data_IF_357988558794
#
_entry.id   IF_357988558794
#
_cell.length_a   1.000
_cell.length_b   1.000
_cell.length_c   1.000
_cell.angle_alpha   90.00
_cell.angle_beta   90.00
_cell.angle_gamma   90.00
#
_symmetry.space_group_name_H-M   'P 1'
#
loop_
_entity.id
_entity.type
_entity.pdbx_description
1 polymer ?
#
# COMPACT_ATOMS: atom_id res chain seq x y z
N UNK A 1 -19.69 11.87 12.94
CA UNK A 1 -18.91 10.44 12.14
C UNK A 1 -18.67 10.02 12.71
N UNK A 2 -18.85 8.55 12.87
CA UNK A 2 -18.30 7.81 13.93
C UNK A 2 -17.78 6.14 13.04
N UNK A 3 -17.73 6.03 11.62
CA UNK A 3 -17.55 5.58 11.15
C UNK A 3 -16.11 5.35 9.82
N UNK A 4 -14.85 6.20 10.67
CA UNK A 4 -13.96 6.63 9.64
C UNK A 4 -12.76 6.40 10.30
N UNK A 5 -12.20 5.90 9.23
CA UNK A 5 -10.55 5.06 9.70
C UNK A 5 -9.82 6.22 8.90
N UNK A 6 -9.36 6.95 9.67
CA UNK A 6 -8.14 8.27 9.56
C UNK A 6 -6.54 7.28 8.73
N UNK A 7 -6.29 7.90 7.68
CA UNK A 7 -5.22 7.50 6.79
C UNK A 7 -4.27 8.55 6.91
N UNK A 8 -3.41 9.08 7.42
CA UNK A 8 -2.39 10.21 6.95
C UNK A 8 -1.36 9.26 6.14
N UNK A 9 -1.03 10.16 4.97
CA UNK A 9 0.14 10.37 3.83
C UNK A 9 1.01 10.62 4.32
N UNK A 10 1.94 10.09 4.30
CA UNK A 10 3.56 10.38 4.61
C UNK A 10 4.52 10.93 3.45
N UNK A 11 5.23 12.12 3.55
CA UNK A 11 6.59 12.93 2.50
C UNK A 11 7.29 12.17 3.22
N UNK A 12 8.64 12.24 2.86
CA UNK A 12 10.02 12.22 3.35
C UNK A 12 10.16 13.54 4.37
N UNK A 13 10.83 13.61 5.17
CA UNK A 13 11.41 14.74 6.06
C UNK A 13 9.40 15.77 6.36
N UNK A 14 8.66 15.10 6.60
CA UNK A 14 7.46 16.05 7.15
C UNK A 14 6.71 15.60 8.38
N UNK A 15 8.06 15.16 9.26
CA UNK A 15 7.37 14.62 11.03
C UNK A 15 6.62 15.77 11.95
N UNK A 16 6.73 16.89 11.14
CA UNK A 16 6.29 18.11 11.62
C UNK A 16 4.98 18.72 11.31
N UNK A 17 4.37 17.88 10.22
CA UNK A 17 2.72 17.89 9.28
C UNK A 17 2.03 16.58 10.41
N UNK A 18 2.81 15.68 11.11
CA UNK A 18 2.11 14.61 11.69
C UNK A 18 0.80 15.08 12.67
N UNK A 19 -0.48 14.78 12.33
CA UNK A 19 -1.44 15.34 13.25
C UNK A 19 -1.09 14.99 14.62
N UNK A 20 -0.74 14.06 14.62
CA UNK A 20 -0.64 13.26 16.16
C UNK A 20 -1.05 11.82 16.22
N UNK A 21 -0.98 10.98 16.99
CA UNK A 21 -1.43 9.63 17.37
C UNK A 21 -2.76 9.50 17.70
N UNK A 22 -3.20 10.77 17.97
CA UNK A 22 -4.51 10.65 18.72
C UNK A 22 -5.80 10.46 17.02
N UNK A 23 -5.37 11.49 16.21
CA UNK A 23 -6.26 11.59 14.88
C UNK A 23 -5.77 10.49 13.84
N UNK A 24 -4.50 9.78 13.97
CA UNK A 24 -4.31 9.36 12.88
C UNK A 24 -4.38 7.91 13.19
N UNK A 25 -5.42 6.25 12.73
CA UNK A 25 -5.36 5.43 12.46
C UNK A 25 -4.46 4.29 11.93
N UNK A 26 -3.74 5.15 10.94
CA UNK A 26 -3.13 4.43 9.65
C UNK A 26 -2.20 5.13 8.67
N UNK A 27 -1.19 4.58 8.28
CA UNK A 27 -0.22 5.61 7.62
C UNK A 27 0.01 5.19 6.23
N UNK A 28 -0.28 6.12 5.36
CA UNK A 28 -0.24 5.90 4.38
C UNK A 28 0.89 6.30 3.25
N UNK A 29 1.57 5.72 2.20
CA UNK A 29 2.71 6.51 1.26
C UNK A 29 2.23 6.01 0.18
N UNK A 30 2.32 7.56 -0.73
CA UNK A 30 2.29 7.61 -2.36
C UNK A 30 3.62 7.83 -2.67
N UNK A 31 3.28 6.51 -3.97
CA UNK A 31 4.56 5.69 -4.41
C UNK A 31 4.59 6.00 -6.16
N UNK A 32 5.04 6.79 -7.05
CA UNK A 32 4.75 6.96 -8.74
C UNK A 32 6.09 6.60 -9.07
N UNK A 33 6.80 5.71 -9.58
CA UNK A 33 7.60 5.12 -10.40
C UNK A 33 7.27 4.20 -10.96
N UNK A 34 7.20 4.25 -12.40
CA UNK A 34 6.85 3.74 -13.71
C UNK A 34 7.79 2.26 -13.67
N UNK A 35 7.15 1.28 -13.82
CA UNK A 35 8.08 0.31 -14.66
C UNK A 35 8.14 -0.29 -13.47
N UNK A 36 8.64 0.36 -11.89
CA UNK A 36 9.36 -0.40 -11.10
C UNK A 36 8.37 -0.88 -10.05
N UNK A 37 8.11 -2.32 -10.06
CA UNK A 37 7.54 -3.59 -9.46
C UNK A 37 8.49 -3.74 -7.76
N UNK A 38 9.37 -3.31 -8.28
CA UNK A 38 9.73 -3.28 -6.36
C UNK A 38 9.03 -3.44 -5.38
N UNK A 39 9.36 -4.33 -4.22
CA UNK A 39 8.51 -3.90 -2.98
C UNK A 39 8.56 -2.66 -2.01
N UNK A 40 9.44 -1.60 -2.51
CA UNK A 40 9.43 0.22 -1.95
C UNK A 40 9.94 -0.77 -0.78
N UNK A 41 10.65 -1.66 -0.24
CA UNK A 41 11.08 -2.22 1.25
C UNK A 41 11.72 -0.94 2.04
N UNK A 42 12.62 -0.11 1.35
CA UNK A 42 13.40 1.07 1.86
C UNK A 42 12.15 2.03 2.80
N UNK A 43 11.40 2.41 1.93
CA UNK A 43 9.58 3.15 2.01
C UNK A 43 9.75 3.13 3.32
N UNK A 44 9.27 1.15 3.21
CA UNK A 44 8.16 0.40 4.33
C UNK A 44 9.13 0.40 5.75
N UNK A 45 10.14 -0.16 5.36
CA UNK A 45 11.21 0.16 6.57
C UNK A 45 10.93 1.70 7.30
N UNK A 46 11.47 2.39 6.49
CA UNK A 46 11.06 3.83 7.11
C UNK A 46 10.07 4.04 8.21
N UNK A 47 8.83 3.81 7.55
CA UNK A 47 7.73 4.29 7.80
C UNK A 47 7.91 3.19 8.81
N UNK A 48 7.64 1.66 8.97
CA UNK A 48 7.47 0.94 9.89
C UNK A 48 8.30 1.04 11.42
N UNK A 49 9.34 1.39 10.92
CA UNK A 49 10.46 1.92 12.27
C UNK A 49 9.87 3.17 13.25
N UNK A 50 9.16 4.51 11.89
CA UNK A 50 8.48 5.20 12.91
C UNK A 50 7.48 4.77 13.65
N UNK A 51 6.57 4.22 13.02
CA UNK A 51 5.10 3.98 13.54
C UNK A 51 4.74 2.82 13.54
N UNK A 52 5.26 1.82 13.17
CA UNK A 52 4.93 0.31 13.34
C UNK A 52 4.55 -0.43 14.22
N UNK A 53 5.12 -0.44 15.03
CA UNK A 53 4.69 -0.60 16.80
C UNK A 53 3.05 -1.06 16.99
N UNK A 54 2.52 0.89 16.73
CA UNK A 54 1.50 1.35 16.97
C UNK A 54 0.40 1.37 15.28
N UNK A 55 0.61 1.93 14.63
CA UNK A 55 -0.52 1.98 13.16
C UNK A 55 0.01 0.78 12.12
N UNK A 56 -0.48 0.31 11.67
CA UNK A 56 -0.41 0.06 10.01
C UNK A 56 -0.22 0.71 9.32
N UNK A 57 0.57 0.29 8.26
CA UNK A 57 1.27 1.30 7.06
C UNK A 57 0.93 0.49 5.22
N UNK A 58 0.14 1.73 4.96
CA UNK A 58 -0.44 1.23 3.11
C UNK A 58 0.47 1.89 2.32
N UNK A 59 0.62 1.45 1.09
CA UNK A 59 0.88 2.06 -0.21
C UNK A 59 -0.86 2.72 -0.83
N UNK A 60 -0.70 3.49 -0.22
CA UNK A 60 -1.90 4.51 -0.39
C UNK A 60 -2.16 4.82 -1.72
N UNK A 61 -0.90 5.07 -2.61
CA UNK A 61 -1.36 5.56 -4.08
C UNK A 61 -0.23 4.84 -4.71
N UNK A 62 -0.04 4.31 -6.07
CA UNK A 62 0.71 4.00 -6.82
C UNK A 62 0.74 4.06 -8.25
N UNK A 63 1.42 4.04 -8.89
CA UNK A 63 1.33 3.58 -10.91
C UNK A 63 1.66 2.35 -10.60
N UNK A 64 2.58 1.59 -10.59
CA UNK A 64 3.27 0.93 -10.83
C UNK A 64 3.01 -0.28 -9.10
N UNK A 65 2.19 -1.16 -9.46
CA UNK A 65 2.27 -1.92 -8.02
C UNK A 65 3.13 -3.22 -8.27
N UNK A 66 3.74 -3.05 -6.28
CA UNK A 66 4.65 -4.23 -6.32
C UNK A 66 4.31 -5.46 -6.47
N UNK A 67 5.49 -6.47 -7.08
CA UNK A 67 5.52 -7.76 -7.39
C UNK A 67 5.03 -8.32 -6.22
N UNK A 68 4.45 -9.40 -6.08
CA UNK A 68 4.13 -10.41 -4.56
C UNK A 68 5.47 -11.16 -4.22
N UNK A 69 5.96 -11.48 -5.42
CA UNK A 69 7.71 -12.10 -4.80
C UNK A 69 8.56 -11.05 -4.40
N UNK A 70 8.16 -9.91 -4.42
CA UNK A 70 9.60 -9.05 -3.78
C UNK A 70 8.80 -8.54 -2.85
N UNK A 71 7.48 -8.32 -2.47
CA UNK A 71 6.94 -7.96 -1.48
C UNK A 71 6.74 -9.32 -0.31
N UNK A 72 6.98 -10.39 -0.62
CA UNK A 72 7.39 -11.71 0.29
C UNK A 72 8.59 -11.93 0.49
N UNK A 73 9.71 -11.68 -0.23
CA UNK A 73 10.84 -11.91 0.08
C UNK A 73 11.76 -10.64 0.82
N UNK A 74 11.55 -9.52 0.20
CA UNK A 74 11.82 -8.40 1.27
C UNK A 74 11.11 -8.24 2.57
N UNK A 75 9.98 -8.66 2.81
CA UNK A 75 9.18 -8.64 4.41
C UNK A 75 8.71 -7.28 3.92
N UNK A 76 8.09 -7.12 2.82
CA UNK A 76 7.37 -5.36 3.22
C UNK A 76 5.95 -5.96 3.02
N UNK A 77 5.61 -5.87 4.22
CA UNK A 77 3.48 -5.89 4.51
C UNK A 77 2.92 -4.93 4.49
N UNK A 78 2.97 -3.88 3.50
CA UNK A 78 2.19 -3.00 3.16
C UNK A 78 0.72 -3.78 3.09
N UNK A 79 -0.27 -3.33 4.07
CA UNK A 79 -1.44 -3.50 4.28
C UNK A 79 -2.85 -3.29 2.99
N UNK A 80 -2.38 -2.47 2.19
CA UNK A 80 -2.79 -2.52 0.67
C UNK A 80 -2.09 -1.98 -0.33
N UNK A 81 -1.94 -1.96 -1.37
CA UNK A 81 -1.64 -1.39 -2.40
C UNK A 81 -3.11 -0.48 -3.49
N UNK A 82 -3.33 0.50 -3.90
CA UNK A 82 -3.88 1.20 -4.67
C UNK A 82 -3.15 2.06 -5.87
N UNK A 83 -3.29 1.21 -7.29
CA UNK A 83 -2.83 1.76 -8.04
C UNK A 83 -4.14 3.08 -8.57
N UNK A 84 -3.40 4.01 -9.27
CA UNK A 84 -4.44 5.26 -9.62
C UNK A 84 -4.89 4.64 -10.68
N UNK A 85 -6.44 5.55 -11.07
CA UNK A 85 -7.40 5.09 -12.17
C UNK A 85 -6.41 5.32 -13.39
N UNK A 86 -7.36 4.54 -14.43
CA UNK A 86 -7.16 5.11 -15.97
C UNK A 86 -6.02 4.50 -16.35
N UNK A 87 -4.93 4.95 -16.77
CA UNK A 87 -3.68 4.81 -17.54
C UNK A 87 -2.62 4.03 -16.56
N UNK A 88 -2.53 4.16 -15.12
CA UNK A 88 -1.95 3.69 -14.18
C UNK A 88 -2.57 2.50 -13.80
N UNK A 89 -3.59 2.07 -13.74
CA UNK A 89 -4.61 0.79 -14.15
C UNK A 89 -4.44 -0.13 -14.85
N UNK A 90 -4.63 0.75 -16.06
CA UNK A 90 -4.95 -0.22 -17.59
C UNK A 90 -3.58 0.01 -18.36
N UNK A 91 -2.41 0.55 -18.38
CA UNK A 91 -1.78 0.21 -19.59
C UNK A 91 -0.27 -0.38 -18.95
N UNK A 92 0.28 -1.40 -19.95
CA UNK A 92 1.21 -2.36 -19.39
C UNK A 92 2.45 -1.73 -18.90
N UNK A 93 2.71 -0.44 -19.27
CA UNK A 93 4.07 0.70 -19.09
C UNK A 93 3.98 0.79 -17.32
N UNK A 94 2.63 0.61 -17.03
CA UNK A 94 2.42 0.60 -15.33
C UNK A 94 2.36 -0.55 -14.77
N UNK A 95 1.19 -1.78 -15.17
CA UNK A 95 1.07 -3.14 -14.68
C UNK A 95 0.78 -3.90 -15.48
N UNK A 96 1.69 -5.05 -16.27
CA UNK A 96 1.32 -5.79 -16.97
C UNK A 96 -0.35 -6.46 -16.50
N UNK A 97 -0.78 -7.18 -17.64
CA UNK A 97 -1.80 -8.36 -17.40
C UNK A 97 -1.31 -9.74 -16.83
N UNK A 98 -0.04 -9.94 -17.10
CA UNK A 98 0.31 -10.74 -16.51
C UNK A 98 0.98 -10.52 -15.24
N UNK A 99 1.56 -9.79 -14.70
CA UNK A 99 1.37 -9.08 -13.04
C UNK A 99 -0.25 -9.13 -12.55
N UNK A 100 -0.90 -8.37 -13.24
CA UNK A 100 -2.44 -8.51 -12.42
C UNK A 100 -2.41 -10.00 -12.31
N UNK A 101 -2.38 -11.03 -13.19
CA UNK A 101 -3.33 -12.13 -12.75
C UNK A 101 -2.34 -12.84 -11.87
N UNK A 102 -1.21 -12.73 -12.00
CA UNK A 102 -0.30 -13.07 -10.69
C UNK A 102 -0.46 -12.59 -9.27
N UNK A 103 -0.67 -11.48 -9.47
CA UNK A 103 -1.23 -10.67 -7.69
C UNK A 103 -2.73 -11.31 -7.55
N UNK A 104 -3.35 -11.40 -8.59
CA UNK A 104 -4.87 -12.42 -7.96
C UNK A 104 -4.76 -13.52 -7.51
N UNK A 105 -3.77 -14.56 -8.46
CA UNK A 105 -3.00 -15.50 -8.29
C UNK A 105 -2.73 -15.99 -6.97
N UNK A 106 -2.21 -15.34 -6.00
CA UNK A 106 -1.24 -15.33 -4.90
C UNK A 106 -2.17 -15.62 -3.71
N UNK A 107 -2.13 -16.37 -2.82
CA UNK A 107 -2.55 -16.67 -1.64
C UNK A 107 -1.82 -15.49 -0.65
N UNK A 108 -1.38 -14.56 -1.04
CA UNK A 108 -0.59 -13.34 0.06
C UNK A 108 -1.82 -12.02 -0.27
N UNK A 109 -2.35 -11.98 -1.61
CA UNK A 109 -2.94 -10.84 -1.91
C UNK A 109 -4.38 -11.49 -1.62
N UNK A 110 -4.94 -10.23 -0.88
CA UNK A 110 -6.11 -11.02 -0.40
C UNK A 110 -7.13 -9.75 -1.61
N UNK A 111 -8.16 -10.56 -1.93
CA UNK A 111 -9.25 -10.12 -2.75
C UNK A 111 -10.27 -10.16 -2.26
N UNK A 112 -11.87 -9.18 -3.22
CA UNK A 112 -13.12 -9.13 -3.15
C UNK A 112 -13.55 -10.52 -2.46
N UNK A 113 -13.59 -11.85 -3.18
CA UNK A 113 -14.28 -12.78 -2.77
C UNK A 113 -13.43 -13.83 -1.50
N UNK A 114 -12.34 -13.46 -0.72
CA UNK A 114 -12.20 -13.83 0.09
C UNK A 114 -12.37 -12.97 1.26
N UNK A 115 -12.83 -11.39 1.23
CA UNK A 115 -13.44 -10.70 2.41
C UNK A 115 -14.42 -11.13 3.27
N UNK A 116 -14.36 -11.63 4.45
CA UNK A 116 -15.48 -11.58 5.26
C UNK A 116 -16.73 -10.88 4.87
N UNK A 117 -17.88 -11.19 5.37
CA UNK A 117 -18.87 -10.16 6.04
C UNK A 117 -18.76 -8.94 6.64
N UNK A 118 -18.38 -7.78 6.28
CA UNK A 118 -18.74 -6.87 7.69
C UNK A 118 -19.81 -6.13 7.65
N UNK A 119 -20.79 -6.96 7.45
CA UNK A 119 -22.57 -6.34 7.76
C UNK A 119 -22.62 -7.73 9.11
N UNK A 120 -23.50 -7.10 10.04
CA UNK A 120 -23.83 -7.62 11.21
C UNK A 120 -25.28 -7.85 10.54
#
# INVERSE_FOLDING_TARGET
>A
LNNLIWVWTREPNDDAWYPGDEFVDMIGRDIYKQGDHGSQVTEFNALNSQYGSKKMIALTECGSIPDVDNLTKDGAAWSWFMPWYGDYTRKSVHNSLELWKKMFASSYVITLDEMPSLKN
#
